data_IF_415424442267
#
_entry.id   IF_415424442267
#
_cell.length_a   1.000
_cell.length_b   1.000
_cell.length_c   1.000
_cell.angle_alpha   90.00
_cell.angle_beta   90.00
_cell.angle_gamma   90.00
#
_symmetry.space_group_name_H-M   'P 1'
#
loop_
_entity.id
_entity.type
_entity.pdbx_description
1 polymer ?
#
# COMPACT_ATOMS: atom_id res chain seq x y z
N UNK A 1 57.82 21.10 -65.04
CA UNK A 1 57.65 20.46 -64.22
C UNK A 1 56.78 21.05 -63.49
N UNK A 2 55.81 19.74 -63.58
CA UNK A 2 54.46 20.12 -62.58
C UNK A 2 54.67 19.58 -61.28
N UNK A 3 54.15 20.40 -60.61
CA UNK A 3 52.62 19.66 -60.08
C UNK A 3 52.51 20.83 -58.78
N UNK A 4 51.47 21.16 -58.62
CA UNK A 4 50.52 21.69 -57.59
C UNK A 4 50.25 20.92 -56.69
N UNK A 5 49.97 20.94 -55.38
CA UNK A 5 49.54 19.75 -54.30
C UNK A 5 48.35 20.76 -53.69
N UNK A 6 47.42 20.47 -54.42
CA UNK A 6 45.98 20.56 -53.28
C UNK A 6 45.74 20.32 -52.42
N UNK A 7 45.45 20.34 -51.21
CA UNK A 7 44.83 19.78 -49.77
C UNK A 7 42.94 20.18 -49.91
N UNK A 8 42.71 18.89 -50.33
CA UNK A 8 41.19 19.27 -50.15
C UNK A 8 40.58 18.80 -48.51
N UNK A 9 40.52 19.96 -47.89
CA UNK A 9 39.45 19.59 -46.49
C UNK A 9 37.80 19.62 -47.24
N UNK A 10 37.95 18.50 -46.78
CA UNK A 10 36.48 17.97 -46.33
C UNK A 10 35.68 17.62 -44.93
N UNK A 11 35.08 19.01 -44.92
CA UNK A 11 34.12 19.53 -44.38
C UNK A 11 32.54 18.12 -43.88
N UNK A 12 32.91 16.84 -42.83
CA UNK A 12 31.57 16.23 -42.62
C UNK A 12 30.59 17.11 -41.89
N UNK A 13 29.48 17.61 -42.28
CA UNK A 13 28.93 17.87 -41.61
C UNK A 13 28.21 16.68 -40.86
N UNK A 14 28.28 16.22 -39.77
CA UNK A 14 27.21 15.50 -38.44
C UNK A 14 25.96 16.19 -38.48
N UNK A 15 24.73 16.08 -39.22
CA UNK A 15 23.37 16.20 -39.34
C UNK A 15 22.70 15.38 -37.61
N UNK A 16 23.00 15.73 -36.30
CA UNK A 16 22.33 15.11 -35.47
C UNK A 16 20.86 15.07 -35.34
N UNK A 17 19.92 14.40 -36.14
CA UNK A 17 18.55 14.45 -35.78
C UNK A 17 18.38 14.40 -34.15
N UNK A 18 17.96 15.59 -33.38
CA UNK A 18 17.75 15.59 -31.89
C UNK A 18 16.24 14.65 -32.12
N UNK A 19 16.16 13.45 -31.79
CA UNK A 19 15.17 12.52 -31.34
C UNK A 19 14.68 13.50 -30.14
N UNK A 20 13.61 14.23 -29.80
CA UNK A 20 13.05 15.07 -28.78
C UNK A 20 12.19 13.61 -27.68
N UNK A 21 13.01 13.23 -26.79
CA UNK A 21 12.11 11.91 -25.94
C UNK A 21 10.91 12.77 -25.38
N UNK A 22 9.98 12.00 -25.75
CA UNK A 22 8.88 12.46 -25.25
C UNK A 22 9.02 12.66 -23.85
N UNK A 23 8.21 14.01 -23.28
CA UNK A 23 8.63 14.30 -21.55
C UNK A 23 7.48 13.32 -21.23
N UNK A 24 7.95 12.70 -20.06
CA UNK A 24 6.93 11.84 -19.07
C UNK A 24 5.77 12.59 -19.05
N UNK A 25 4.32 12.02 -19.28
CA UNK A 25 3.38 12.65 -18.95
C UNK A 25 3.33 12.27 -17.47
N UNK A 26 3.16 13.39 -16.43
CA UNK A 26 3.11 13.34 -14.83
C UNK A 26 1.63 12.33 -14.50
N UNK A 27 2.19 11.25 -14.19
CA UNK A 27 1.46 10.52 -13.73
C UNK A 27 0.27 11.57 -13.01
N UNK A 28 -0.99 11.61 -12.76
CA UNK A 28 -1.76 12.16 -12.14
C UNK A 28 -1.92 11.46 -11.00
N UNK A 29 -1.34 11.99 -9.57
CA UNK A 29 -1.45 11.52 -8.45
C UNK A 29 -2.89 11.57 -7.54
N UNK A 30 -2.71 10.53 -6.91
CA UNK A 30 -4.29 10.06 -6.61
C UNK A 30 -3.98 11.00 -5.36
N UNK A 31 -5.42 11.67 -5.40
CA UNK A 31 -5.90 12.80 -4.40
C UNK A 31 -6.59 11.25 -2.97
N UNK A 32 -5.11 10.65 -2.20
CA UNK A 32 -6.06 9.80 -1.19
C UNK A 32 -6.44 10.38 0.06
N UNK A 33 -6.35 11.92 0.18
CA UNK A 33 -6.75 12.49 1.37
C UNK A 33 -8.23 12.59 1.31
N UNK A 34 -9.13 13.07 0.31
CA UNK A 34 -10.19 13.37 -0.42
C UNK A 34 -11.19 12.03 -0.86
N UNK A 35 -10.71 11.00 -0.81
CA UNK A 35 -10.71 9.87 -1.43
C UNK A 35 -11.00 8.87 -0.43
N UNK A 36 -9.93 8.41 0.73
CA UNK A 36 -9.95 7.99 1.82
C UNK A 36 -11.62 7.48 2.62
N UNK A 37 -12.07 6.57 2.67
CA UNK A 37 -12.91 6.65 3.42
C UNK A 37 -13.02 5.94 4.67
N UNK A 38 -12.93 6.71 5.99
CA UNK A 38 -12.83 5.51 7.25
C UNK A 38 -13.84 4.48 7.43
N UNK A 39 -13.26 3.30 8.53
CA UNK A 39 -14.30 3.12 8.95
C UNK A 39 -15.45 3.77 9.99
N UNK A 40 -16.67 3.40 9.99
CA UNK A 40 -17.48 4.12 10.70
C UNK A 40 -16.92 4.59 12.42
N UNK A 41 -16.91 5.73 12.70
CA UNK A 41 -16.68 6.70 14.07
C UNK A 41 -15.19 6.42 14.28
N UNK A 42 -14.09 6.70 12.88
CA UNK A 42 -12.84 7.18 12.25
C UNK A 42 -12.80 8.23 12.40
N UNK A 43 -12.12 9.20 12.92
CA UNK A 43 -11.64 10.41 11.66
C UNK A 43 -10.92 10.49 10.67
N UNK A 44 -11.46 11.02 9.64
CA UNK A 44 -11.17 11.20 8.24
C UNK A 44 -9.36 11.96 8.43
N UNK A 45 -8.88 11.39 6.86
CA UNK A 45 -7.15 12.10 7.02
C UNK A 45 -7.38 13.71 7.25
N UNK A 46 -8.53 14.44 6.66
CA UNK A 46 -8.39 15.92 7.26
C UNK A 46 -8.45 16.15 8.67
N UNK A 47 -9.39 15.84 9.18
CA UNK A 47 -9.72 15.98 10.94
C UNK A 47 -7.88 15.49 11.70
N UNK A 48 -7.30 14.56 10.79
CA UNK A 48 -5.84 13.97 11.34
C UNK A 48 -4.76 15.22 10.92
N UNK A 49 -5.29 16.05 10.03
CA UNK A 49 -4.25 16.84 9.32
C UNK A 49 -3.17 15.98 8.68
N UNK A 50 -3.51 14.96 8.13
CA UNK A 50 -3.19 14.17 7.08
C UNK A 50 -2.70 14.54 5.81
N UNK A 51 -1.34 14.26 5.60
CA UNK A 51 -1.22 15.04 3.51
C UNK A 51 -1.40 13.89 2.71
N UNK A 52 -1.65 14.05 1.40
CA UNK A 52 -1.36 12.85 0.98
C UNK A 52 0.53 12.26 0.34
N UNK A 53 1.13 12.99 1.12
CA UNK A 53 2.97 12.46 1.36
C UNK A 53 2.54 11.75 2.67
N UNK A 54 1.80 11.78 3.45
CA UNK A 54 2.30 10.76 4.72
C UNK A 54 1.10 9.85 4.21
N UNK A 55 0.13 9.99 3.84
CA UNK A 55 -0.57 8.35 3.23
C UNK A 55 -0.33 7.66 1.92
N UNK A 56 0.99 7.91 1.10
CA UNK A 56 1.78 7.35 0.05
C UNK A 56 3.27 7.16 0.82
N UNK A 57 3.68 7.72 1.38
CA UNK A 57 4.75 6.77 2.23
C UNK A 57 5.04 5.55 2.62
N UNK A 58 6.08 5.30 1.69
CA UNK A 58 6.43 3.58 2.48
C UNK A 58 6.47 2.76 3.33
N UNK A 59 6.06 1.72 3.33
CA UNK A 59 5.50 1.30 4.16
C UNK A 59 6.76 0.29 4.76
N UNK A 60 7.51 0.78 6.26
CA UNK A 60 8.53 0.12 6.63
C UNK A 60 8.89 -1.10 6.14
N UNK A 61 10.37 -1.24 5.96
CA UNK A 61 10.65 -3.03 6.17
C UNK A 61 10.93 -3.62 7.33
N UNK A 62 11.74 -2.70 8.24
CA UNK A 62 12.10 -2.88 9.48
C UNK A 62 11.07 -3.06 10.46
N UNK A 63 9.93 -2.59 10.07
CA UNK A 63 8.63 -2.50 10.79
C UNK A 63 7.91 -3.61 11.56
N UNK A 64 8.02 -4.53 13.10
CA UNK A 64 7.89 -5.41 13.53
C UNK A 64 6.31 -6.20 12.94
N UNK A 65 6.54 -7.22 11.82
CA UNK A 65 5.54 -7.56 11.18
C UNK A 65 4.51 -8.40 12.08
N UNK A 66 5.30 -8.69 13.42
CA UNK A 66 4.46 -9.54 14.57
C UNK A 66 5.24 -9.24 15.87
N UNK A 67 4.62 -8.33 17.08
CA UNK A 67 4.83 -8.38 18.26
C UNK A 67 5.57 -9.47 18.75
N UNK A 68 5.74 -10.82 18.24
CA UNK A 68 6.50 -11.82 19.04
C UNK A 68 8.11 -12.13 18.04
N UNK A 69 9.18 -11.88 19.38
CA UNK A 69 10.44 -12.01 19.10
C UNK A 69 10.35 -12.85 18.71
N UNK A 70 11.50 -12.82 17.93
CA UNK A 70 11.85 -14.74 16.67
C UNK A 70 12.56 -16.30 17.77
N UNK A 71 12.04 -16.03 18.98
CA UNK A 71 12.61 -17.03 19.92
C UNK A 71 11.38 -17.95 20.37
N UNK A 72 9.80 -17.69 20.17
CA UNK A 72 9.23 -18.56 20.57
C UNK A 72 9.01 -19.40 19.27
N UNK A 73 9.20 -20.23 19.34
CA UNK A 73 8.63 -21.39 18.65
C UNK A 73 7.16 -22.13 18.59
N UNK A 74 6.31 -20.99 17.76
CA UNK A 74 5.03 -20.99 17.70
C UNK A 74 4.98 -21.33 16.47
N UNK A 75 4.45 -22.00 15.66
CA UNK A 75 4.35 -22.26 14.33
C UNK A 75 3.50 -21.19 13.64
N UNK A 76 4.70 -20.70 12.55
CA UNK A 76 3.96 -19.17 11.53
C UNK A 76 3.46 -19.51 10.38
N UNK A 77 2.26 -19.59 9.97
CA UNK A 77 1.81 -18.81 8.89
C UNK A 77 1.10 -17.92 9.35
N UNK A 78 0.76 -16.32 9.45
CA UNK A 78 -0.33 -15.45 9.49
C UNK A 78 0.40 -14.64 8.43
N UNK A 79 -0.48 -15.27 6.98
CA UNK A 79 -1.11 -14.40 6.28
C UNK A 79 -1.78 -15.65 4.65
N UNK A 80 -2.81 -15.56 3.99
CA UNK A 80 -3.58 -16.21 3.60
C UNK A 80 -3.58 -15.19 2.45
N UNK A 81 -3.02 -15.87 1.58
CA UNK A 81 -3.04 -14.74 0.02
C UNK A 81 -3.98 -15.24 -0.97
N UNK A 82 -4.69 -14.32 -1.21
CA UNK A 82 -5.85 -14.20 -1.93
C UNK A 82 -5.95 -13.52 -3.41
N UNK A 83 -5.58 -14.50 -4.69
CA UNK A 83 -5.29 -13.61 -5.83
C UNK A 83 -6.70 -13.04 -6.93
N UNK A 84 -7.44 -13.75 -6.27
CA UNK A 84 -9.33 -13.52 -7.18
C UNK A 84 -9.80 -12.24 -6.33
N UNK A 85 -9.73 -11.23 -5.63
CA UNK A 85 -10.13 -10.43 -4.95
C UNK A 85 -8.73 -9.40 -4.59
N UNK A 86 -8.50 -8.83 -5.64
CA UNK A 86 -7.35 -7.78 -5.17
C UNK A 86 -7.81 -6.77 -5.71
N UNK A 87 -6.66 -5.68 -4.78
CA UNK A 87 -7.03 -4.06 -4.89
C UNK A 87 -5.54 -3.73 -5.29
N UNK A 88 -6.08 -2.25 -5.59
CA UNK A 88 -4.30 -1.60 -5.98
C UNK A 88 -3.07 -1.28 -4.59
N UNK A 89 -2.14 -2.05 -4.86
CA UNK A 89 -1.43 -1.81 -3.96
C UNK A 89 -0.92 -0.27 -3.23
N UNK A 90 -0.91 0.73 -3.92
CA UNK A 90 -0.88 2.42 -3.50
C UNK A 90 -2.39 2.47 -2.91
N UNK A 91 -3.64 1.84 -3.21
CA UNK A 91 -4.83 2.37 -2.68
C UNK A 91 -4.82 1.32 -0.84
N UNK A 92 -4.20 0.59 -1.07
CA UNK A 92 -3.87 -0.36 0.49
C UNK A 92 -2.77 0.16 1.08
N UNK A 93 -1.74 0.94 0.49
CA UNK A 93 -0.46 1.60 1.63
C UNK A 93 -1.50 2.89 2.52
N UNK A 94 -2.19 3.67 1.53
CA UNK A 94 -3.15 4.78 1.97
C UNK A 94 -4.13 3.70 3.36
N UNK A 95 -4.72 3.04 3.19
CA UNK A 95 -4.77 2.65 4.11
C UNK A 95 -4.17 2.32 5.41
N UNK A 96 -2.82 1.45 5.04
CA UNK A 96 -2.03 1.60 6.02
C UNK A 96 -1.78 2.35 6.95
N UNK A 97 -1.27 3.19 6.38
CA UNK A 97 -0.93 4.82 6.73
C UNK A 97 -1.92 5.50 7.20
N UNK A 98 -3.18 5.87 7.23
CA UNK A 98 -3.93 6.24 8.04
C UNK A 98 -4.52 5.40 9.18
N UNK A 99 -4.52 4.13 9.65
CA UNK A 99 -4.70 3.03 9.89
C UNK A 99 -3.38 3.61 10.63
N UNK A 100 -2.48 3.26 10.69
CA UNK A 100 -1.30 3.50 11.59
C UNK A 100 -1.14 4.60 12.16
N UNK A 101 -1.78 6.13 11.44
CA UNK A 101 -1.37 7.35 12.40
C UNK A 101 -2.62 7.41 13.49
N UNK A 102 -3.36 6.54 13.59
CA UNK A 102 -4.44 6.16 14.28
C UNK A 102 -3.63 5.77 15.97
N UNK A 103 -2.64 4.86 15.93
CA UNK A 103 -1.83 4.34 17.00
C UNK A 103 -3.27 3.62 17.74
N UNK A 104 -3.52 4.17 18.94
CA UNK A 104 -4.13 3.28 20.24
C UNK A 104 -5.14 3.53 19.85
N UNK A 105 -5.93 4.17 18.60
CA UNK A 105 -7.23 4.05 18.75
C UNK A 105 -7.98 3.15 18.86
N UNK A 106 -8.82 2.51 19.50
CA UNK A 106 -9.62 1.28 19.25
C UNK A 106 -10.02 1.19 17.79
N UNK A 107 -9.44 -0.23 17.10
CA UNK A 107 -10.68 -0.25 15.91
C UNK A 107 -10.79 -1.86 16.00
N UNK A 108 -12.28 -1.62 16.33
CA UNK A 108 -13.07 -3.06 16.34
C UNK A 108 -13.68 -3.59 15.91
N UNK A 109 -14.42 -4.86 15.70
CA UNK A 109 -15.39 -4.96 14.96
C UNK A 109 -16.57 -5.87 15.57
N UNK A 110 -17.40 -5.84 15.29
CA UNK A 110 -19.08 -6.74 16.08
C UNK A 110 -19.10 -8.21 14.84
N UNK A 111 -20.38 -8.47 15.47
CA UNK A 111 -20.86 -9.39 14.69
C UNK A 111 -21.16 -9.92 13.54
N UNK A 112 -20.86 -8.54 12.67
CA UNK A 112 -20.20 -8.84 11.37
C UNK A 112 -19.23 -7.97 10.79
N UNK A 113 -18.78 -8.21 9.96
CA UNK A 113 -17.44 -7.13 9.78
C UNK A 113 -17.88 -6.27 9.14
N UNK A 114 -16.49 -5.38 9.78
CA UNK A 114 -16.69 -4.13 9.22
C UNK A 114 -15.46 -3.59 8.56
N UNK A 115 -15.82 -2.48 7.70
CA UNK A 115 -14.80 -1.60 6.95
C UNK A 115 -14.31 -0.99 7.70
N UNK A 116 -12.52 -0.80 7.93
CA UNK A 116 -11.63 -0.37 9.19
C UNK A 116 -11.19 1.43 7.55
N UNK A 117 -10.98 0.75 6.48
CA UNK A 117 -10.55 2.09 5.50
C UNK A 117 -11.00 1.10 4.40
N UNK A 118 -11.19 2.41 3.21
CA UNK A 118 -11.69 2.11 2.14
C UNK A 118 -10.64 3.22 1.00
N UNK A 119 -10.07 2.69 0.22
CA UNK A 119 -9.73 3.88 -1.11
C UNK A 119 -9.85 3.43 -1.94
N UNK A 120 -10.54 4.14 -3.14
CA UNK A 120 -11.28 3.60 -4.44
C UNK A 120 -11.39 1.86 -4.74
N UNK A 121 -12.11 1.59 -3.82
CA UNK A 121 -12.54 0.61 -3.84
C UNK A 121 -12.14 -0.42 -3.36
N UNK A 122 -10.56 -0.38 -2.62
CA UNK A 122 -9.55 -1.35 -1.61
C UNK A 122 -10.27 -1.36 -0.51
N UNK A 123 -10.76 -1.97 0.25
CA UNK A 123 -11.21 -2.18 1.38
C UNK A 123 -10.25 -3.14 2.45
N UNK A 124 -9.65 -2.84 3.52
CA UNK A 124 -9.57 -3.28 4.35
C UNK A 124 -11.46 -3.41 5.63
N UNK A 125 -10.98 -4.73 5.53
CA UNK A 125 -12.38 -5.35 6.61
C UNK A 125 -11.87 -6.07 7.46
N UNK A 126 -12.04 -5.57 9.08
CA UNK A 126 -12.42 -6.42 9.86
C UNK A 126 -12.84 -7.17 10.19
N UNK A 127 -12.47 -8.83 10.72
CA UNK A 127 -14.11 -9.78 11.24
C UNK A 127 -13.24 -10.26 12.60
N UNK A 128 -14.11 -10.48 13.14
CA UNK A 128 -14.31 -11.21 14.90
C UNK A 128 -14.08 -12.71 14.30
N UNK A 129 -12.70 -13.52 14.76
CA UNK A 129 -12.36 -14.69 14.47
C UNK A 129 -13.27 -15.73 15.63
N UNK A 130 -14.09 -16.47 15.80
CA UNK A 130 -14.65 -17.46 17.03
C UNK A 130 -14.68 -16.31 18.51
N UNK A 131 -15.28 -15.46 17.91
CA UNK A 131 -16.13 -14.59 18.99
C UNK A 131 -17.40 -12.96 18.24
N UNK A 132 -18.02 -12.83 18.88
CA UNK A 132 -19.10 -12.10 18.90
C UNK A 132 -18.40 -10.20 18.57
N UNK A 133 -17.19 -10.42 19.33
CA UNK A 133 -16.54 -8.85 19.08
C UNK A 133 -15.32 -9.02 18.98
N UNK A 134 -14.30 -8.50 18.46
CA UNK A 134 -13.27 -8.09 18.64
C UNK A 134 -12.65 -7.04 18.52
N UNK A 135 -11.20 -6.94 19.31
CA UNK A 135 -10.98 -5.27 19.11
C UNK A 135 -9.11 -5.27 18.85
N UNK A 136 -9.10 -4.54 18.36
CA UNK A 136 -7.21 -4.26 18.98
C UNK A 136 -7.13 -2.69 18.53
N UNK A 137 -5.46 -2.10 18.67
CA UNK A 137 -5.51 -0.98 18.31
C UNK A 137 -5.01 -0.98 16.89
N UNK A 138 -5.52 0.33 16.28
CA UNK A 138 -5.62 0.49 14.78
C UNK A 138 -4.40 0.46 14.04
N UNK A 139 -2.80 0.68 14.57
CA UNK A 139 -1.78 0.62 14.67
C UNK A 139 -1.48 -1.06 14.25
N UNK A 140 -2.16 -1.96 15.33
CA UNK A 140 -2.03 -3.62 15.39
C UNK A 140 -2.63 -3.95 14.24
N UNK A 141 -3.67 -3.21 13.66
CA UNK A 141 -4.51 -3.62 12.70
C UNK A 141 -3.90 -3.49 11.56
N UNK A 142 -3.09 -2.16 11.01
CA UNK A 142 -2.45 -2.40 10.32
C UNK A 142 -1.06 -2.85 10.33
N UNK A 143 -0.62 -3.32 11.19
CA UNK A 143 0.39 -4.53 10.99
C UNK A 143 -0.29 -5.44 10.71
N UNK A 144 -1.36 -6.22 10.99
CA UNK A 144 -1.92 -7.25 10.31
C UNK A 144 -1.77 -7.42 8.81
N UNK A 145 -2.49 -5.73 8.51
CA UNK A 145 -2.22 -5.97 6.65
C UNK A 145 -1.18 -5.56 6.32
N UNK A 146 0.04 -5.27 6.90
CA UNK A 146 0.99 -5.48 6.40
C UNK A 146 1.74 -6.29 5.97
N UNK A 147 1.51 -7.10 6.49
CA UNK A 147 1.83 -8.80 6.31
C UNK A 147 1.34 -9.10 5.18
N UNK A 148 -0.03 -8.75 4.63
CA UNK A 148 -0.69 -8.75 2.89
C UNK A 148 0.20 -8.09 2.50
N UNK A 149 0.28 -6.92 2.41
CA UNK A 149 1.09 -5.95 1.39
C UNK A 149 2.69 -6.61 1.36
N UNK A 150 2.68 -7.32 2.20
CA UNK A 150 4.55 -8.02 2.17
C UNK A 150 4.43 -9.44 1.61
N UNK A 151 3.98 -10.02 1.40
CA UNK A 151 3.95 -10.99 1.28
C UNK A 151 2.61 -11.31 0.21
N UNK A 152 1.20 -10.83 -0.17
CA UNK A 152 0.28 -11.10 -1.29
C UNK A 152 0.23 -10.32 -2.34
N UNK A 153 1.51 -9.64 -2.47
CA UNK A 153 1.83 -8.60 -3.87
C UNK A 153 1.65 -9.20 -5.22
N UNK A 154 0.99 -9.20 -5.98
CA UNK A 154 1.02 -9.72 -7.48
C UNK A 154 1.11 -8.49 -8.35
N UNK A 155 1.88 -7.71 -8.93
CA UNK A 155 2.24 -6.77 -9.87
C UNK A 155 1.81 -5.76 -9.15
N UNK A 156 0.95 -5.02 -9.04
CA UNK A 156 0.51 -3.64 -8.75
C UNK A 156 -0.84 -4.12 -7.79
N UNK A 157 -1.28 -5.19 -7.89
CA UNK A 157 -2.36 -5.93 -7.20
C UNK A 157 -2.06 -6.55 -5.61
N UNK A 158 -2.26 -6.21 -4.92
CA UNK A 158 -2.47 -7.13 -3.30
C UNK A 158 -3.55 -7.91 -2.75
N UNK A 159 -4.25 -8.66 -2.16
CA UNK A 159 -5.21 -9.15 -1.74
C UNK A 159 -4.88 -10.63 -0.78
N UNK A 160 -5.37 -10.85 0.40
CA UNK A 160 -5.52 -12.17 1.09
C UNK A 160 -5.78 -11.65 2.42
N UNK A 161 -5.43 -11.98 3.50
CA UNK A 161 -5.70 -11.76 4.94
C UNK A 161 -4.69 -12.14 5.87
N UNK A 162 -4.56 -11.28 6.91
CA UNK A 162 -3.43 -11.60 8.55
C UNK A 162 -4.81 -11.40 9.59
N UNK A 163 -4.20 -11.31 10.41
CA UNK A 163 -4.78 -11.17 12.08
C UNK A 163 -3.77 -9.88 12.43
N UNK A 164 -4.85 -9.35 13.43
CA UNK A 164 -3.97 -7.78 13.83
C UNK A 164 -2.70 -8.11 14.45
N UNK A 165 -2.05 -7.52 15.00
CA UNK A 165 -1.27 -7.58 15.78
C UNK A 165 -1.58 -7.45 17.56
N UNK A 166 -0.73 -8.76 18.12
CA UNK A 166 -1.43 -9.06 19.39
C UNK A 166 -2.30 -9.73 19.58
N UNK A 167 -3.33 -9.22 18.62
CA UNK A 167 -4.71 -10.23 18.69
C UNK A 167 -5.39 -10.84 17.69
N UNK A 168 -4.77 -12.39 18.04
CA UNK A 168 -5.21 -13.33 17.02
C UNK A 168 -7.13 -14.05 16.54
N UNK A 169 -7.69 -13.20 17.00
CA UNK A 169 -8.93 -12.91 17.08
C UNK A 169 -9.75 -11.79 16.05
N UNK A 170 -8.73 -10.70 15.76
CA UNK A 170 -9.16 -9.96 14.97
C UNK A 170 -8.62 -10.28 13.20
N UNK A 171 -9.43 -10.55 12.42
CA UNK A 171 -8.82 -10.80 10.70
C UNK A 171 -9.20 -9.41 10.54
N UNK A 172 -7.68 -9.12 9.69
CA UNK A 172 -7.94 -8.13 9.06
C UNK A 172 -7.98 -8.85 7.06
N UNK A 173 -8.54 -8.49 6.48
CA UNK A 173 -9.09 -8.88 5.11
C UNK A 173 -8.55 -7.65 3.99
N UNK A 174 -7.52 -7.29 3.45
CA UNK A 174 -7.28 -6.77 2.10
C UNK A 174 -7.52 -7.27 1.20
N UNK A 175 -8.61 -6.14 0.42
CA UNK A 175 -9.77 -7.12 -0.91
C UNK A 175 -9.93 -5.87 -2.05
N UNK A 176 -10.43 -6.24 -2.87
CA UNK A 176 -10.90 -5.16 -3.57
C UNK A 176 -12.68 -5.41 -3.91
N UNK A 177 -13.15 -4.52 -4.40
CA UNK A 177 -14.73 -4.97 -4.71
C UNK A 177 -14.82 -6.00 -5.33
N UNK A 178 -15.72 -6.78 -5.17
CA UNK A 178 -16.84 -7.68 -6.10
C UNK A 178 -17.41 -7.31 -6.79
N UNK A 179 -16.86 -7.29 -7.85
CA UNK A 179 -17.07 -7.18 -9.42
C UNK A 179 -18.39 -8.23 -9.82
#
# INVERSE_FOLDING_TARGET
MVSAKIAVISALCLVGTAFAAPAPIPATEIDYVNILIPGPGLPTPQELGLTNEDLTRPIPHDFPSNGISARDNVLMKRHECRPSHTCNIGDSVACFNYLLSLDQTPCGVGKIQNQMCNVNGCRWIGQAENAETAQSYCRDVAWGGKAVNDNCVRGNQVGGFNYAGGNGHLKVTIAGVWV
#
